data_IF_026608128586
#
_entry.id   IF_026608128586
#
_cell.length_a   1.000
_cell.length_b   1.000
_cell.length_c   1.000
_cell.angle_alpha   90.00
_cell.angle_beta   90.00
_cell.angle_gamma   90.00
#
_symmetry.space_group_name_H-M   'P 1'
#
loop_
_entity.id
_entity.type
_entity.pdbx_description
1 polymer ?
#
# COMPACT_ATOMS: atom_id res chain seq x y z
N UNK A 1 -3.29 -46.63 2.28
CA UNK A 1 -4.27 -45.56 2.57
C UNK A 1 -4.29 -44.25 1.36
N UNK A 2 -4.68 -44.88 0.38
CA UNK A 2 -4.95 -43.46 -0.64
C UNK A 2 -5.09 -41.96 -0.23
N UNK A 3 -4.14 -41.10 -0.10
CA UNK A 3 -4.74 -39.63 -0.05
C UNK A 3 -5.64 -39.09 -1.41
N UNK A 4 -6.49 -38.91 -1.08
CA UNK A 4 -7.40 -38.44 -2.07
C UNK A 4 -7.04 -37.19 -2.78
N UNK A 5 -6.51 -36.83 -3.20
CA UNK A 5 -6.46 -35.11 -4.24
C UNK A 5 -7.45 -35.09 -4.37
N UNK A 6 -7.43 -33.58 -3.09
CA UNK A 6 -8.72 -32.63 -3.76
C UNK A 6 -8.47 -31.67 -4.96
N UNK A 7 -9.20 -32.40 -5.52
CA UNK A 7 -9.40 -31.53 -7.09
C UNK A 7 -9.30 -29.53 -6.34
N UNK A 8 -8.55 -28.67 -7.01
CA UNK A 8 -8.47 -27.52 -6.25
C UNK A 8 -9.33 -26.97 -7.32
N UNK A 9 -10.64 -26.54 -6.49
CA UNK A 9 -11.54 -25.43 -7.54
C UNK A 9 -11.19 -24.39 -7.64
N UNK A 10 -11.27 -23.82 -9.19
CA UNK A 10 -10.81 -22.69 -9.55
C UNK A 10 -10.92 -21.55 -8.45
N UNK A 11 -9.64 -21.29 -7.88
CA UNK A 11 -9.49 -20.33 -7.08
C UNK A 11 -10.15 -19.17 -7.92
N UNK A 12 -10.99 -18.40 -7.12
CA UNK A 12 -11.30 -16.78 -7.86
C UNK A 12 -10.40 -16.02 -7.56
N UNK A 13 -9.68 -15.62 -8.89
CA UNK A 13 -8.92 -14.47 -9.07
C UNK A 13 -8.92 -12.93 -8.26
N UNK A 14 -8.27 -12.87 -7.67
CA UNK A 14 -8.49 -11.36 -7.15
C UNK A 14 -9.07 -10.26 -8.00
N UNK A 15 -10.31 -9.71 -7.37
CA UNK A 15 -10.61 -8.70 -8.85
C UNK A 15 -11.11 -7.11 -8.05
N UNK A 16 -10.07 -6.31 -7.88
CA UNK A 16 -9.70 -4.91 -6.94
C UNK A 16 -11.33 -4.21 -7.37
N UNK A 17 -12.68 -4.61 -8.22
CA UNK A 17 -13.37 -3.80 -8.35
C UNK A 17 -14.51 -4.67 -8.01
N UNK A 18 -14.58 -6.18 -7.47
CA UNK A 18 -15.74 -6.94 -7.18
C UNK A 18 -16.18 -6.55 -5.73
N UNK A 19 -15.03 -5.46 -5.12
CA UNK A 19 -15.32 -5.17 -3.66
C UNK A 19 -16.46 -3.34 -3.09
N UNK A 20 -17.01 -3.24 -3.95
CA UNK A 20 -17.39 -1.57 -4.44
C UNK A 20 -18.28 -1.78 -2.72
N UNK A 21 -18.44 -0.88 -1.86
CA UNK A 21 -19.22 -0.65 -1.05
C UNK A 21 -20.39 -0.05 -0.96
N UNK A 22 -21.41 -0.06 -0.48
CA UNK A 22 -22.84 1.14 -0.44
C UNK A 22 -22.91 1.47 0.84
N UNK A 23 -21.28 1.58 1.75
CA UNK A 23 -21.53 2.66 2.99
C UNK A 23 -20.32 3.68 2.53
N UNK A 24 -21.14 4.55 3.16
CA UNK A 24 -20.42 6.05 3.31
C UNK A 24 -20.45 6.66 4.53
N UNK A 25 -18.72 6.67 4.56
CA UNK A 25 -18.57 6.48 6.36
C UNK A 25 -18.08 8.51 6.81
N UNK A 26 -18.66 8.60 7.44
CA UNK A 26 -19.00 10.32 7.88
C UNK A 26 -18.16 10.13 9.54
N UNK A 27 -17.91 11.50 9.90
CA UNK A 27 -17.43 11.80 10.98
C UNK A 27 -18.55 12.51 11.42
N UNK A 28 -19.09 11.83 12.98
CA UNK A 28 -19.92 12.31 13.49
C UNK A 28 -20.09 12.29 14.93
N UNK A 29 -20.11 13.40 15.98
CA UNK A 29 -20.40 12.59 17.28
C UNK A 29 -21.24 11.64 17.60
N UNK A 30 -20.19 11.16 18.30
CA UNK A 30 -21.11 9.37 19.25
C UNK A 30 -22.14 10.28 20.40
N UNK A 31 -22.03 10.91 20.78
CA UNK A 31 -23.24 12.06 21.65
C UNK A 31 -24.15 12.42 21.27
N UNK A 32 -23.66 13.35 19.82
CA UNK A 32 -25.00 13.91 19.03
C UNK A 32 -25.69 13.27 18.16
N UNK A 33 -24.96 11.95 18.23
CA UNK A 33 -25.85 11.08 16.94
C UNK A 33 -27.05 10.50 16.97
N UNK A 34 -27.69 9.69 18.42
CA UNK A 34 -28.90 9.67 18.21
C UNK A 34 -29.93 10.73 18.27
N UNK A 35 -29.68 11.75 19.23
CA UNK A 35 -30.20 13.23 18.92
C UNK A 35 -30.80 13.66 17.45
N UNK A 36 -29.48 13.76 16.63
CA UNK A 36 -29.23 13.86 15.00
C UNK A 36 -30.13 12.47 13.84
N UNK A 37 -30.10 11.48 14.59
CA UNK A 37 -30.44 10.17 14.07
C UNK A 37 -31.96 10.56 13.67
N UNK A 38 -32.71 11.11 15.28
CA UNK A 38 -34.12 11.21 14.83
C UNK A 38 -34.84 12.66 14.34
N UNK A 39 -33.82 13.54 14.28
CA UNK A 39 -34.33 14.73 13.56
C UNK A 39 -34.38 14.55 12.11
N UNK A 40 -35.10 14.24 11.35
CA UNK A 40 -34.40 14.29 9.57
C UNK A 40 -34.33 15.41 8.99
N UNK A 41 -34.38 17.18 9.86
CA UNK A 41 -33.71 18.13 9.42
C UNK A 41 -32.31 18.23 9.31
N UNK A 42 -32.50 18.03 10.87
CA UNK A 42 -30.44 17.83 11.93
C UNK A 42 -30.01 17.31 10.73
N UNK A 43 -30.33 16.03 10.73
CA UNK A 43 -29.41 14.47 9.73
C UNK A 43 -29.04 15.37 8.17
N UNK A 44 -30.17 15.80 7.76
CA UNK A 44 -30.31 16.63 5.99
C UNK A 44 -29.02 16.92 6.07
N UNK A 45 -29.56 18.52 7.34
CA UNK A 45 -28.51 19.59 7.25
C UNK A 45 -26.89 18.89 8.02
N UNK A 46 -26.55 18.02 8.32
CA UNK A 46 -25.28 17.38 8.81
C UNK A 46 -24.77 16.91 7.48
N UNK A 47 -25.68 15.85 6.55
CA UNK A 47 -24.98 15.49 5.47
C UNK A 47 -24.63 16.55 4.68
N UNK A 48 -25.49 17.09 4.07
CA UNK A 48 -25.82 18.31 3.19
C UNK A 48 -23.88 18.91 3.39
N UNK A 49 -23.88 19.48 4.79
CA UNK A 49 -22.30 20.17 5.23
C UNK A 49 -21.50 18.77 4.81
N UNK A 50 -21.23 17.86 4.59
CA UNK A 50 -20.74 17.21 4.60
C UNK A 50 -20.11 17.00 3.46
N UNK A 51 -20.97 16.45 2.40
CA UNK A 51 -21.44 16.78 0.51
C UNK A 51 -20.44 18.35 0.43
N UNK A 52 -20.61 19.02 1.08
CA UNK A 52 -20.01 20.07 0.26
C UNK A 52 -18.17 20.47 0.55
N UNK A 53 -18.37 19.70 1.99
CA UNK A 53 -16.74 19.69 2.79
C UNK A 53 -16.01 18.73 2.16
N UNK A 54 -16.43 17.46 1.94
CA UNK A 54 -16.08 16.29 1.79
C UNK A 54 -16.96 15.71 0.53
N UNK A 55 -17.10 16.39 -0.73
CA UNK A 55 -17.17 15.36 -2.13
C UNK A 55 -16.52 13.97 -2.28
N UNK A 56 -15.63 13.69 -2.46
CA UNK A 56 -14.80 12.86 -2.70
C UNK A 56 -15.21 11.36 -1.43
N UNK A 57 -15.70 11.51 -0.12
CA UNK A 57 -16.40 10.69 0.41
C UNK A 57 -17.74 9.99 0.17
N UNK A 58 -18.27 10.49 -1.24
CA UNK A 58 -19.56 10.15 -1.71
C UNK A 58 -19.37 9.93 -2.90
N UNK A 59 -20.80 9.05 -3.73
CA UNK A 59 -20.99 9.08 -5.10
C UNK A 59 -20.91 9.93 -6.01
N UNK A 60 -20.26 10.20 -6.97
CA UNK A 60 -20.32 11.53 -7.96
C UNK A 60 -21.87 12.08 -8.01
N UNK A 61 -22.92 10.52 -8.32
CA UNK A 61 -24.69 10.75 -8.49
C UNK A 61 -25.16 11.58 -7.52
N UNK A 62 -24.44 12.22 -6.48
CA UNK A 62 -25.06 12.44 -5.01
C UNK A 62 -25.18 13.89 -5.25
N UNK A 63 -24.57 14.56 -6.47
CA UNK A 63 -24.62 16.09 -6.76
C UNK A 63 -25.97 16.12 -7.52
N UNK A 64 -26.70 14.89 -7.74
CA UNK A 64 -28.17 15.45 -8.50
C UNK A 64 -29.50 15.06 -7.74
N UNK A 65 -28.67 15.18 -6.29
CA UNK A 65 -29.88 14.94 -5.08
C UNK A 65 -29.92 13.87 -4.70
N UNK A 66 -30.03 13.83 -3.48
CA UNK A 66 -30.71 12.16 -2.61
C UNK A 66 -31.86 12.58 -1.39
N UNK A 67 -32.65 11.56 -1.39
CA UNK A 67 -33.55 11.63 -0.02
C UNK A 67 -33.28 11.04 0.72
N UNK A 68 -33.71 11.04 2.05
CA UNK A 68 -33.83 10.02 3.29
C UNK A 68 -34.85 9.06 2.89
N UNK A 69 -34.16 8.10 2.91
CA UNK A 69 -34.90 6.47 2.81
C UNK A 69 -35.64 5.75 4.04
N UNK A 70 -34.38 4.71 4.64
CA UNK A 70 -35.01 4.52 6.09
C UNK A 70 -34.20 3.98 6.56
N UNK A 71 -34.43 3.75 8.17
CA UNK A 71 -33.24 3.25 8.96
C UNK A 71 -32.82 1.28 9.08
N UNK A 72 -31.83 1.35 9.03
CA UNK A 72 -31.54 -0.24 9.30
C UNK A 72 -31.56 -0.43 10.77
N UNK A 73 -32.60 -1.36 11.12
CA UNK A 73 -32.69 -1.88 12.91
C UNK A 73 -31.23 -2.06 13.35
N UNK A 74 -31.71 -2.38 14.85
CA UNK A 74 -30.32 -1.97 15.20
C UNK A 74 -29.72 -3.46 15.30
N UNK A 75 -28.22 -3.77 15.33
CA UNK A 75 -27.97 -5.09 15.38
C UNK A 75 -27.46 -5.38 17.08
N UNK A 76 -27.99 -6.37 16.97
CA UNK A 76 -27.55 -7.37 17.94
C UNK A 76 -26.04 -7.21 18.68
N UNK A 77 -25.21 -6.44 17.97
CA UNK A 77 -23.54 -6.64 18.53
C UNK A 77 -23.70 -4.91 18.94
N UNK A 78 -24.46 -4.20 18.42
CA UNK A 78 -24.88 -2.73 19.05
C UNK A 78 -25.94 -2.23 18.84
N UNK A 79 -27.03 -2.64 20.20
CA UNK A 79 -27.88 -1.85 20.84
C UNK A 79 -28.16 -0.86 20.86
N UNK A 80 -29.17 0.21 20.44
CA UNK A 80 -29.33 1.26 20.63
C UNK A 80 -28.69 2.30 19.24
N UNK A 81 -27.86 1.45 18.54
CA UNK A 81 -27.30 2.40 17.55
C UNK A 81 -28.15 1.70 15.94
N UNK A 82 -28.79 2.82 15.70
CA UNK A 82 -29.14 2.21 13.96
C UNK A 82 -28.79 2.95 12.96
N UNK A 83 -28.52 2.71 11.68
CA UNK A 83 -27.98 3.49 10.47
C UNK A 83 -29.01 4.14 9.79
N UNK A 84 -29.01 5.54 9.36
CA UNK A 84 -30.20 5.97 8.44
C UNK A 84 -28.85 5.38 7.01
N UNK A 85 -30.73 5.25 5.49
CA UNK A 85 -30.08 4.90 3.80
C UNK A 85 -30.86 6.37 3.83
N UNK A 86 -30.37 6.65 2.38
CA UNK A 86 -30.48 7.83 1.78
C UNK A 86 -30.02 7.08 0.56
N UNK A 87 -31.18 7.42 -0.64
CA UNK A 87 -31.83 6.87 -1.87
C UNK A 87 -30.96 8.20 -2.45
N UNK A 88 -30.07 7.82 -3.95
CA UNK A 88 -29.89 9.39 -4.84
C UNK A 88 -30.88 8.92 -6.00
N UNK A 89 -31.00 10.33 -6.41
CA UNK A 89 -32.40 10.67 -7.17
C UNK A 89 -31.69 9.96 -8.79
N UNK A 90 -30.47 9.59 -9.37
CA UNK A 90 -29.84 8.84 -10.33
C UNK A 90 -30.01 6.81 -9.98
N UNK A 91 -30.85 7.16 -9.07
CA UNK A 91 -30.87 5.51 -8.43
C UNK A 91 -29.55 5.09 -7.47
N UNK A 92 -30.09 4.19 -6.43
CA UNK A 92 -29.21 3.50 -5.60
C UNK A 92 -29.42 3.93 -3.81
N UNK A 93 -29.35 2.88 -3.16
CA UNK A 93 -29.52 3.22 -2.00
C UNK A 93 -28.27 3.14 -1.33
N UNK A 94 -28.04 3.88 0.00
CA UNK A 94 -26.42 4.12 0.49
C UNK A 94 -26.84 4.12 1.88
N UNK A 95 -25.79 3.39 3.07
CA UNK A 95 -25.78 3.52 4.31
C UNK A 95 -24.89 4.26 4.77
N UNK A 96 -25.67 5.34 5.50
CA UNK A 96 -24.54 6.40 6.42
C UNK A 96 -24.18 5.89 7.38
N UNK A 97 -22.88 5.39 7.49
CA UNK A 97 -22.24 5.07 9.06
C UNK A 97 -21.67 6.26 9.77
N UNK A 98 -21.46 6.46 10.66
CA UNK A 98 -20.58 7.14 11.71
C UNK A 98 -19.44 6.96 11.48
N UNK A 99 -18.25 7.10 11.75
CA UNK A 99 -16.96 6.74 11.88
C UNK A 99 -16.63 5.83 13.23
N UNK A 100 -17.16 6.11 14.19
CA UNK A 100 -17.24 5.53 15.50
C UNK A 100 -17.78 3.92 15.39
N UNK A 101 -18.56 3.62 14.69
CA UNK A 101 -19.26 2.63 14.08
C UNK A 101 -18.48 1.63 13.11
N UNK A 102 -18.15 0.43 13.32
CA UNK A 102 -17.47 -0.67 12.15
C UNK A 102 -18.38 -0.87 11.30
N UNK A 103 -17.86 -1.17 10.24
CA UNK A 103 -18.65 -1.42 8.79
C UNK A 103 -19.08 -2.94 9.35
N UNK A 104 -20.50 -2.98 8.81
CA UNK A 104 -21.74 -3.68 9.26
C UNK A 104 -22.10 -3.89 10.34
N UNK A 105 -21.56 -2.97 11.29
CA UNK A 105 -22.34 -2.91 13.05
C UNK A 105 -21.91 -3.65 13.66
N UNK A 106 -20.66 -4.27 13.48
CA UNK A 106 -19.99 -4.94 14.12
C UNK A 106 -19.03 -5.01 15.85
N UNK A 107 -19.04 -3.69 15.92
CA UNK A 107 -18.66 -3.18 16.99
C UNK A 107 -18.13 -1.61 16.70
N UNK A 108 -17.20 -1.13 17.76
CA UNK A 108 -17.07 0.31 18.41
C UNK A 108 -15.55 0.27 17.39
N UNK A 109 -15.47 1.11 16.43
CA UNK A 109 -14.08 1.39 15.95
C UNK A 109 -12.70 1.68 17.17
N UNK A 110 -13.09 2.34 18.42
CA UNK A 110 -12.50 2.56 19.70
C UNK A 110 -12.19 1.39 20.18
N UNK A 111 -12.76 0.13 20.58
CA UNK A 111 -13.15 -1.24 21.12
C UNK A 111 -11.92 -1.76 20.37
N UNK A 112 -11.60 -1.35 18.95
CA UNK A 112 -10.43 -2.74 17.98
C UNK A 112 -9.58 -1.00 17.64
N UNK A 113 -9.07 -0.25 17.74
CA UNK A 113 -8.13 0.33 17.19
C UNK A 113 -6.79 0.06 17.57
N UNK A 114 -7.09 0.10 18.99
CA UNK A 114 -5.15 -0.35 20.15
C UNK A 114 -4.73 -1.92 19.61
N UNK A 115 -5.74 -2.58 19.12
CA UNK A 115 -5.28 -3.99 18.54
C UNK A 115 -5.30 -4.02 17.27
N UNK A 116 -5.76 -3.27 16.31
CA UNK A 116 -5.26 -2.95 14.74
C UNK A 116 -3.79 -2.35 14.76
N UNK A 117 -3.67 -1.66 15.65
CA UNK A 117 -2.57 -1.28 15.68
C UNK A 117 -1.21 -2.00 16.32
N UNK A 118 -1.67 -2.65 17.19
CA UNK A 118 -0.42 -4.19 17.32
C UNK A 118 -0.43 -5.24 16.47
N UNK A 119 -1.53 -5.05 16.22
CA UNK A 119 -1.78 -6.11 14.79
C UNK A 119 -0.65 -6.06 13.71
N UNK A 120 -0.75 -4.64 13.08
CA UNK A 120 0.35 -4.00 12.15
C UNK A 120 2.08 -4.79 12.81
N UNK A 121 1.95 -4.64 13.94
CA UNK A 121 3.25 -5.00 13.98
C UNK A 121 4.02 -6.18 14.21
N UNK A 122 3.15 -7.52 13.87
CA UNK A 122 2.91 -8.63 14.14
C UNK A 122 2.70 -9.33 15.51
N UNK A 123 1.78 -8.50 16.46
CA UNK A 123 1.14 -9.35 17.58
C UNK A 123 0.10 -10.08 16.83
N UNK A 124 0.18 -11.66 17.24
CA UNK A 124 -0.32 -12.56 17.36
C UNK A 124 -1.78 -12.56 17.80
N UNK A 125 -2.71 -13.29 16.51
CA UNK A 125 -4.34 -12.83 17.20
C UNK A 125 -4.60 -13.60 18.45
N UNK A 126 -3.94 -14.98 19.03
CA UNK A 126 -4.60 -15.09 20.49
C UNK A 126 -3.81 -14.20 21.25
N UNK A 127 -2.96 -13.23 21.06
CA UNK A 127 -2.26 -12.39 22.19
C UNK A 127 -3.67 -11.35 22.10
N UNK A 128 -4.11 -10.67 20.65
CA UNK A 128 -5.08 -9.87 20.78
C UNK A 128 -6.38 -10.64 21.80
N UNK A 129 -6.84 -11.67 21.61
CA UNK A 129 -7.73 -12.25 21.99
C UNK A 129 -7.01 -12.33 23.84
N UNK A 130 -6.35 -12.77 24.26
CA UNK A 130 -5.78 -12.47 25.64
C UNK A 130 -6.32 -11.01 26.11
N UNK A 131 -5.76 -10.33 25.24
CA UNK A 131 -5.12 -8.61 26.22
C UNK A 131 -6.90 -7.96 25.65
N UNK A 132 -7.73 -8.14 24.23
CA UNK A 132 -8.16 -7.36 24.53
C UNK A 132 -9.99 -8.22 24.04
N UNK A 133 -10.29 -9.43 24.25
CA UNK A 133 -11.33 -9.97 24.60
C UNK A 133 -11.28 -10.54 23.14
N UNK A 134 -12.54 -10.86 22.36
CA UNK A 134 -13.45 -11.33 21.45
C UNK A 134 -12.07 -12.86 21.55
N UNK A 135 -13.05 -13.35 19.96
CA UNK A 135 -12.63 -14.63 19.77
C UNK A 135 -11.69 -14.28 18.60
N UNK A 136 -10.63 -15.40 18.13
CA UNK A 136 -9.34 -15.63 16.49
C UNK A 136 -10.30 -14.93 15.39
N UNK A 137 -11.69 -15.91 15.53
CA UNK A 137 -12.34 -15.47 14.35
C UNK A 137 -12.83 -13.70 14.01
N UNK A 138 -13.45 -13.63 14.97
CA UNK A 138 -13.42 -12.22 15.26
C UNK A 138 -12.57 -11.04 14.73
N UNK A 139 -10.90 -11.23 15.16
CA UNK A 139 -9.91 -10.39 14.55
C UNK A 139 -9.34 -10.83 12.88
N UNK A 140 -9.67 -12.48 13.10
CA UNK A 140 -9.21 -12.43 11.27
C UNK A 140 -10.35 -11.84 10.67
N UNK A 141 -11.51 -11.68 10.90
CA UNK A 141 -13.03 -11.53 10.21
C UNK A 141 -12.74 -9.90 9.84
N UNK A 142 -12.05 -8.99 10.87
CA UNK A 142 -11.50 -7.95 11.00
C UNK A 142 -10.43 -6.99 10.32
N UNK A 143 -9.57 -7.84 10.00
CA UNK A 143 -8.63 -7.56 9.12
C UNK A 143 -8.54 -8.15 8.27
N UNK A 144 -9.26 -9.06 7.40
CA UNK A 144 -10.03 -9.94 6.07
C UNK A 144 -10.76 -7.68 5.48
N UNK A 145 -11.74 -7.94 6.33
CA UNK A 145 -12.14 -6.61 5.92
C UNK A 145 -12.06 -5.54 5.23
N UNK A 146 -10.48 -4.95 6.16
CA UNK A 146 -9.41 -4.45 5.51
C UNK A 146 -9.19 -3.89 4.46
N UNK A 147 -8.89 -5.33 4.17
CA UNK A 147 -8.26 -6.09 3.19
C UNK A 147 -8.95 -5.67 2.14
N UNK A 148 -10.51 -5.59 2.15
CA UNK A 148 -11.26 -5.59 0.72
C UNK A 148 -11.60 -4.16 0.17
N UNK A 149 -11.15 -3.08 0.85
CA UNK A 149 -10.89 -1.66 0.77
C UNK A 149 -10.23 -1.62 -0.56
N UNK A 150 -9.97 -0.66 -1.21
CA UNK A 150 -9.32 0.02 -2.58
C UNK A 150 -8.13 0.64 -1.79
N UNK A 151 -6.58 0.25 -1.88
CA UNK A 151 -5.45 0.67 -1.53
C UNK A 151 -5.44 2.40 -1.76
N UNK A 152 -5.04 2.47 -3.19
CA UNK A 152 -4.92 3.99 -3.46
C UNK A 152 -5.73 4.64 -3.35
N UNK A 153 -7.66 4.09 -3.95
CA UNK A 153 -8.49 4.88 -3.14
C UNK A 153 -8.72 5.16 -2.09
N UNK A 154 -8.50 4.40 -1.04
CA UNK A 154 -8.80 4.59 0.76
C UNK A 154 -7.38 5.85 1.16
N UNK A 155 -6.29 5.77 0.03
CA UNK A 155 -4.62 6.62 0.77
C UNK A 155 -4.66 7.84 -0.05
N UNK A 156 -5.25 7.81 -0.86
CA UNK A 156 -4.71 8.93 -2.25
C UNK A 156 -7.21 9.34 -2.22
N UNK A 157 -7.11 10.83 -1.68
CA UNK A 157 -8.08 11.43 -1.69
C UNK A 157 -8.39 12.36 -2.85
N UNK A 158 -7.08 13.07 -3.49
CA UNK A 158 -6.81 14.08 -4.22
C UNK A 158 -6.38 13.50 -5.16
N UNK A 159 -6.99 13.32 -6.68
CA UNK A 159 -6.79 12.62 -7.81
C UNK A 159 -5.20 13.27 -8.12
N UNK A 160 -4.50 14.74 -7.82
CA UNK A 160 -3.53 15.34 -8.20
C UNK A 160 -2.71 15.25 -7.36
N UNK A 161 -2.77 14.39 -6.14
CA UNK A 161 -1.60 13.77 -5.27
C UNK A 161 -0.92 12.67 -5.32
N UNK A 162 -1.66 11.86 -6.34
CA UNK A 162 -1.40 10.30 -6.76
C UNK A 162 0.30 10.49 -7.55
N UNK A 163 1.22 9.93 -6.83
CA UNK A 163 2.65 9.88 -7.18
C UNK A 163 2.92 9.47 -8.15
N UNK A 164 2.98 10.25 -9.30
CA UNK A 164 3.71 9.85 -10.73
C UNK A 164 4.94 8.93 -10.70
N UNK A 165 6.16 9.57 -9.65
CA UNK A 165 7.34 8.52 -9.28
C UNK A 165 7.48 7.08 -8.58
N UNK A 166 7.36 6.11 -8.82
CA UNK A 166 6.96 5.25 -7.95
C UNK A 166 7.99 4.03 -7.58
N UNK A 167 8.24 3.49 -6.62
CA UNK A 167 9.06 2.34 -6.70
C UNK A 167 8.37 0.71 -6.51
N UNK A 168 9.11 -0.01 -7.35
CA UNK A 168 8.85 -1.10 -7.53
C UNK A 168 9.48 -2.67 -6.63
N UNK A 169 8.98 -3.60 -6.16
CA UNK A 169 9.72 -4.96 -5.74
C UNK A 169 9.06 -5.86 -5.47
N UNK A 170 9.42 -6.81 -5.45
CA UNK A 170 9.06 -8.40 -4.93
C UNK A 170 9.87 -8.40 -3.40
N UNK A 171 8.98 -8.90 -2.75
CA UNK A 171 9.20 -9.43 -1.07
C UNK A 171 9.13 -10.97 -1.39
N UNK A 172 10.09 -11.80 -1.42
CA UNK A 172 9.80 -12.96 -1.17
C UNK A 172 9.42 -13.47 0.13
N UNK A 173 8.49 -14.40 0.21
CA UNK A 173 8.09 -15.51 0.93
C UNK A 173 7.52 -16.31 0.89
N UNK A 174 6.65 -16.94 1.84
CA UNK A 174 6.02 -18.25 1.74
C UNK A 174 4.63 -18.38 2.01
N UNK A 175 3.77 -19.41 1.08
CA UNK A 175 2.42 -19.78 0.78
C UNK A 175 2.11 -21.04 1.01
N UNK A 176 1.58 -21.74 2.07
CA UNK A 176 1.48 -23.25 2.75
C UNK A 176 2.87 -23.61 2.12
N UNK A 177 4.04 -23.08 2.82
CA UNK A 177 4.83 -24.01 2.94
C UNK A 177 5.95 -24.22 1.58
N UNK A 178 5.55 -23.06 0.36
CA UNK A 178 6.08 -23.15 -1.16
C UNK A 178 6.45 -21.83 -1.06
N UNK A 179 7.50 -21.46 -1.74
CA UNK A 179 7.58 -20.00 -2.13
C UNK A 179 6.84 -18.99 -2.81
N UNK A 180 6.34 -17.83 -2.23
CA UNK A 180 5.83 -17.01 -2.59
C UNK A 180 6.24 -15.72 -3.13
N UNK A 181 5.90 -14.50 -3.30
CA UNK A 181 5.89 -13.20 -3.40
C UNK A 181 5.00 -12.13 -3.13
N UNK A 182 5.60 -11.00 -3.20
CA UNK A 182 4.20 -9.98 -2.55
C UNK A 182 5.03 -8.93 -3.95
N UNK A 183 4.69 -8.44 -4.88
CA UNK A 183 4.47 -7.67 -5.63
C UNK A 183 4.09 -6.22 -4.95
N UNK A 184 4.83 -4.84 -4.66
CA UNK A 184 4.96 -4.40 -3.89
C UNK A 184 4.83 -2.91 -4.53
N UNK A 185 4.19 -2.04 -4.57
CA UNK A 185 4.32 -0.59 -5.09
C UNK A 185 3.96 0.62 -3.95
N UNK A 186 4.99 1.22 -4.33
CA UNK A 186 4.84 2.41 -3.02
C UNK A 186 5.52 3.99 -4.05
N UNK A 187 4.82 4.61 -3.28
CA UNK A 187 5.50 6.05 -4.04
C UNK A 187 4.92 7.19 -2.62
N UNK A 188 5.83 7.93 -2.39
CA UNK A 188 5.60 9.40 -1.28
C UNK A 188 5.46 8.45 -0.14
N UNK A 189 6.07 7.17 0.59
CA UNK A 189 5.93 6.39 1.75
C UNK A 189 4.40 6.08 2.14
N UNK A 190 3.89 5.75 1.13
CA UNK A 190 2.65 5.33 0.71
C UNK A 190 2.62 3.69 0.08
N UNK A 191 1.98 2.62 0.79
CA UNK A 191 2.12 1.61 -0.03
C UNK A 191 0.73 1.67 -0.65
N UNK A 192 0.83 1.82 -1.98
CA UNK A 192 0.03 2.14 -2.66
C UNK A 192 -0.61 0.57 -3.66
N UNK A 193 0.26 -0.62 -3.67
CA UNK A 193 0.15 -1.49 -4.27
C UNK A 193 0.68 -2.35 -3.46
N UNK A 194 -0.03 -4.10 -3.08
CA UNK A 194 0.75 -5.15 -2.81
C UNK A 194 -0.55 -6.42 -3.39
N UNK A 195 0.04 -7.20 -3.88
CA UNK A 195 -0.32 -8.70 -4.54
C UNK A 195 0.46 -10.20 -4.07
N UNK A 196 -0.25 -10.89 -3.45
CA UNK A 196 0.67 -11.83 -3.30
C UNK A 196 0.23 -12.78 -4.53
N UNK A 197 1.38 -13.26 -4.83
CA UNK A 197 1.81 -14.37 -6.10
C UNK A 197 2.84 -15.64 -5.74
N UNK A 198 2.34 -16.77 -6.33
CA UNK A 198 2.98 -17.77 -6.24
C UNK A 198 4.11 -17.81 -7.30
N UNK A 199 4.32 -17.01 -7.97
CA UNK A 199 5.30 -16.98 -8.85
C UNK A 199 5.88 -15.35 -9.66
N UNK A 200 7.00 -15.05 -10.00
CA UNK A 200 7.64 -14.33 -10.19
C UNK A 200 8.17 -14.50 -11.52
N UNK A 201 7.28 -14.53 -12.49
CA UNK A 201 7.60 -14.69 -14.08
C UNK A 201 6.36 -13.20 -14.63
N UNK A 202 6.52 -13.09 -15.67
CA UNK A 202 6.13 -11.50 -16.24
C UNK A 202 4.47 -11.80 -16.30
N UNK A 203 3.96 -12.73 -16.77
CA UNK A 203 2.77 -12.46 -16.65
C UNK A 203 1.93 -12.49 -15.21
N UNK A 204 2.46 -13.83 -14.28
CA UNK A 204 2.20 -13.14 -13.24
C UNK A 204 2.15 -11.94 -12.29
N UNK A 205 3.34 -11.32 -12.76
CA UNK A 205 4.09 -9.87 -12.13
C UNK A 205 3.07 -9.15 -12.59
N UNK A 206 2.79 -9.13 -14.08
CA UNK A 206 1.80 -7.92 -14.70
C UNK A 206 0.56 -8.34 -13.77
N UNK A 207 -0.17 -9.34 -13.56
CA UNK A 207 -1.23 -9.96 -13.00
C UNK A 207 -1.09 -8.95 -11.46
N UNK A 208 -0.26 -9.09 -10.96
CA UNK A 208 -0.17 -8.86 -9.43
C UNK A 208 0.09 -7.26 -9.57
N UNK A 209 0.62 -6.51 -10.44
CA UNK A 209 0.61 -5.28 -10.35
C UNK A 209 -0.08 -4.31 -11.20
N UNK A 210 -0.93 -5.23 -11.69
CA UNK A 210 -2.24 -4.87 -12.74
C UNK A 210 -3.63 -4.40 -11.77
N UNK A 211 -3.25 -4.85 -10.24
CA UNK A 211 -4.32 -4.18 -9.42
C UNK A 211 -4.13 -3.00 -8.90
N UNK A 212 -2.93 -2.50 -8.47
CA UNK A 212 -2.30 -0.97 -8.24
C UNK A 212 -2.65 -0.26 -9.71
N UNK A 213 -2.47 -0.77 -10.68
CA UNK A 213 -2.80 0.20 -11.86
C UNK A 213 -3.76 0.76 -11.86
N UNK A 214 -5.67 -0.94 -11.86
CA UNK A 214 -6.97 -0.84 -11.92
C UNK A 214 -7.46 0.01 -10.82
N UNK A 215 -6.69 -0.05 -9.52
CA UNK A 215 -7.26 1.08 -8.44
C UNK A 215 -6.87 2.68 -8.98
N UNK A 216 -5.75 2.90 -9.33
CA UNK A 216 -4.60 3.95 -9.42
C UNK A 216 -5.96 4.97 -10.81
N UNK A 217 -6.45 3.85 -11.61
CA UNK A 217 -7.09 4.65 -12.94
C UNK A 217 -8.74 4.83 -12.37
N UNK A 218 -8.52 3.87 -11.28
CA UNK A 218 -10.22 4.20 -11.04
C UNK A 218 -10.25 6.04 -10.08
N UNK A 219 -9.25 6.28 -9.15
CA UNK A 219 -8.38 7.78 -8.95
C UNK A 219 -8.76 8.55 -9.99
N UNK A 220 -7.61 7.93 -11.21
CA UNK A 220 -7.03 9.27 -12.05
C UNK A 220 -7.30 7.81 -13.51
N UNK A 221 -8.63 7.97 -14.27
CA UNK A 221 -8.36 7.13 -15.52
C UNK A 221 -7.28 7.05 -16.45
N UNK A 222 -6.78 8.38 -16.59
CA UNK A 222 -5.85 8.57 -17.41
C UNK A 222 -4.27 8.34 -16.86
N UNK A 223 -4.48 7.66 -15.22
CA UNK A 223 -3.22 7.82 -14.94
C UNK A 223 -2.07 6.78 -15.34
N UNK A 224 -1.13 7.28 -15.99
CA UNK A 224 0.46 6.77 -15.90
C UNK A 224 1.58 6.92 -15.13
N UNK A 225 2.53 6.59 -14.45
CA UNK A 225 3.57 6.82 -13.48
C UNK A 225 4.68 7.43 -14.40
N UNK A 226 5.41 8.24 -13.95
CA UNK A 226 6.30 9.24 -15.07
C UNK A 226 7.63 7.97 -15.16
N UNK A 227 8.30 7.76 -13.86
CA UNK A 227 8.66 6.86 -13.11
C UNK A 227 8.60 5.29 -12.23
N UNK A 228 9.39 4.57 -12.64
CA UNK A 228 8.92 3.60 -11.71
C UNK A 228 10.44 3.01 -11.20
N UNK A 229 11.41 3.10 -10.31
CA UNK A 229 12.29 2.40 -9.98
C UNK A 229 12.22 0.67 -9.77
N UNK A 230 13.27 -0.01 -10.49
CA UNK A 230 12.93 -1.66 -9.54
C UNK A 230 14.54 -2.00 -9.21
N UNK A 231 14.92 -3.09 -8.85
CA UNK A 231 15.76 -3.86 -8.76
C UNK A 231 16.80 -4.63 -9.96
N UNK A 232 16.27 -4.14 -10.78
CA UNK A 232 16.77 -4.55 -12.69
C UNK A 232 16.19 -5.96 -12.79
N UNK A 233 15.60 -6.69 -11.84
CA UNK A 233 14.45 -7.73 -12.55
C UNK A 233 13.79 -7.73 -13.61
N UNK A 234 14.43 -8.70 -14.97
CA UNK A 234 13.82 -8.41 -15.78
C UNK A 234 11.99 -8.40 -15.98
N UNK A 235 11.28 -9.54 -15.48
CA UNK A 235 10.61 -10.16 -15.06
C UNK A 235 9.42 -8.51 -14.73
N UNK A 236 10.11 -8.13 -13.50
CA UNK A 236 9.34 -6.46 -13.11
C UNK A 236 9.50 -5.68 -14.10
N UNK A 237 10.44 -5.82 -14.77
CA UNK A 237 10.56 -4.54 -16.05
C UNK A 237 9.52 -4.79 -17.27
N UNK A 238 9.82 -6.08 -17.42
CA UNK A 238 8.59 -6.56 -18.73
C UNK A 238 7.15 -5.95 -17.86
N UNK A 239 6.45 -6.43 -16.75
CA UNK A 239 5.36 -6.14 -16.36
C UNK A 239 4.83 -4.52 -16.11
N UNK A 240 5.70 -3.99 -15.70
CA UNK A 240 5.69 -2.69 -15.82
C UNK A 240 5.65 -1.77 -17.28
N UNK A 241 6.16 -2.26 -18.24
CA UNK A 241 6.22 -2.00 -19.43
C UNK A 241 4.79 -2.46 -20.30
N UNK A 242 4.30 -3.65 -20.14
CA UNK A 242 2.74 -4.34 -20.73
C UNK A 242 1.93 -3.24 -20.01
N UNK A 243 1.98 -2.63 -18.56
CA UNK A 243 1.23 -2.46 -17.78
C UNK A 243 0.82 -0.46 -18.11
N UNK A 244 1.90 -0.19 -18.56
CA UNK A 244 1.93 1.10 -18.48
C UNK A 244 3.09 1.73 -20.00
N UNK A 245 2.60 2.29 -20.90
CA UNK A 245 3.29 2.75 -21.93
C UNK A 245 3.20 4.13 -22.47
N UNK A 246 3.80 5.27 -22.22
CA UNK A 246 5.61 4.89 -22.44
C UNK A 246 5.47 4.80 -20.61
N UNK A 247 6.37 3.98 -19.64
CA UNK A 247 7.04 4.24 -18.55
C UNK A 247 8.60 3.84 -18.85
N UNK A 248 9.18 4.90 -17.54
CA UNK A 248 10.14 5.35 -17.57
C UNK A 248 11.00 4.32 -16.54
N UNK A 249 11.55 3.44 -16.66
CA UNK A 249 12.11 2.63 -15.60
C UNK A 249 13.82 3.14 -15.04
N UNK A 250 13.95 3.25 -13.77
CA UNK A 250 15.05 3.43 -13.21
C UNK A 250 15.61 2.72 -12.77
N UNK A 251 16.58 2.20 -12.77
CA UNK A 251 17.41 1.02 -11.87
C UNK A 251 18.11 1.67 -10.65
N UNK A 252 17.92 0.44 -9.62
CA UNK A 252 17.97 0.85 -8.51
C UNK A 252 19.59 0.55 -8.07
N UNK A 253 20.22 1.85 -7.97
CA UNK A 253 21.64 1.86 -7.59
C UNK A 253 21.80 1.37 -6.21
N UNK A 254 21.08 1.20 -5.37
CA UNK A 254 21.32 0.54 -4.00
C UNK A 254 21.72 -0.97 -3.92
N UNK A 255 20.66 -1.93 -4.94
CA UNK A 255 21.34 -3.12 -5.58
C UNK A 255 22.71 -3.38 -5.99
N UNK A 256 22.43 -2.24 -7.00
CA UNK A 256 23.92 -2.44 -7.57
C UNK A 256 24.96 -2.42 -6.57
N UNK A 257 25.10 -1.46 -5.70
CA UNK A 257 26.23 -1.50 -4.76
C UNK A 257 25.67 -2.99 -3.66
N UNK A 258 25.01 -2.90 -3.03
CA UNK A 258 24.54 -4.59 -2.16
C UNK A 258 25.83 -6.13 -2.90
N UNK A 259 25.16 -5.69 -3.54
CA UNK A 259 25.67 -6.88 -4.56
C UNK A 259 27.25 -6.69 -5.11
N UNK A 260 27.98 -5.63 -5.13
CA UNK A 260 29.37 -5.28 -5.55
C UNK A 260 29.79 -5.69 -3.72
N UNK A 261 29.39 -4.68 -2.70
CA UNK A 261 29.32 -5.29 -1.25
C UNK A 261 29.75 -6.85 -1.13
N UNK A 262 29.04 -7.52 -1.31
CA UNK A 262 28.69 -8.69 -0.78
C UNK A 262 29.56 -9.47 -1.95
N UNK A 263 29.98 -8.89 -3.16
CA UNK A 263 31.37 -10.21 -3.51
C UNK A 263 32.39 -9.37 -3.05
N UNK A 264 33.00 -8.15 -2.58
CA UNK A 264 34.10 -7.83 -2.49
C UNK A 264 34.38 -7.67 -1.37
N UNK A 265 33.67 -7.47 0.14
CA UNK A 265 33.64 -7.12 1.12
C UNK A 265 34.79 -7.90 1.98
N UNK A 266 35.48 -8.92 1.52
CA UNK A 266 36.55 -10.08 1.59
C UNK A 266 38.01 -9.08 1.50
N UNK A 267 37.68 -8.03 0.42
CA UNK A 267 39.07 -7.36 0.09
C UNK A 267 39.00 -6.30 1.01
N UNK A 268 39.44 -6.31 2.44
CA UNK A 268 39.52 -5.18 3.54
C UNK A 268 40.16 -3.55 3.03
N UNK A 269 41.57 -4.22 2.23
CA UNK A 269 42.34 -2.88 1.63
C UNK A 269 41.75 -2.08 0.67
N UNK A 270 41.10 -2.50 -0.23
CA UNK A 270 40.42 -2.31 -1.64
C UNK A 270 38.47 -1.86 -1.70
N UNK A 271 38.41 -2.58 -0.26
CA UNK A 271 36.86 -2.23 -0.03
C UNK A 271 36.33 -1.03 0.18
N UNK A 272 36.98 -0.01 0.99
CA UNK A 272 36.82 0.99 1.59
C UNK A 272 36.89 2.04 0.61
N UNK A 273 37.73 1.94 -0.61
CA UNK A 273 38.49 2.84 -1.51
C UNK A 273 37.19 2.64 -2.66
N UNK A 274 37.25 1.03 -2.76
CA UNK A 274 36.14 1.11 -4.01
C UNK A 274 34.36 1.73 -3.63
N UNK A 275 34.26 1.25 -2.25
CA UNK A 275 32.48 1.76 -1.74
C UNK A 275 32.88 3.68 -2.08
N UNK A 276 34.16 3.93 -1.26
CA UNK A 276 34.31 5.52 -1.97
C UNK A 276 33.97 5.88 -3.52
N UNK A 277 34.75 5.19 -3.76
CA UNK A 277 34.23 5.74 -5.74
C UNK A 277 32.96 5.42 -6.09
N UNK A 278 32.10 3.90 -5.65
CA UNK A 278 30.97 3.90 -6.25
C UNK A 278 29.88 5.04 -6.20
N UNK A 279 30.05 5.48 -4.41
CA UNK A 279 29.28 6.79 -3.90
C UNK A 279 29.64 7.71 -4.37
N UNK A 280 30.63 8.20 -4.61
CA UNK A 280 31.01 9.43 -5.83
C UNK A 280 30.24 9.22 -6.85
N UNK A 281 30.52 8.26 -7.62
CA UNK A 281 29.99 8.01 -8.89
C UNK A 281 28.14 8.04 -8.41
N UNK A 282 27.60 7.79 -7.66
CA UNK A 282 25.90 8.30 -7.20
C UNK A 282 25.57 9.58 -7.58
N UNK A 283 26.87 10.51 -6.44
CA UNK A 283 26.54 11.72 -5.57
C UNK A 283 27.17 12.77 -6.75
N UNK A 284 27.39 12.10 -8.49
CA UNK A 284 27.68 13.04 -9.23
C UNK A 284 26.50 13.58 -9.79
N UNK A 285 26.60 15.18 -9.91
CA UNK A 285 25.92 16.30 -10.10
C UNK A 285 24.44 15.85 -11.60
N UNK A 286 24.97 15.38 -12.81
CA UNK A 286 24.46 14.96 -13.82
C UNK A 286 24.94 13.90 -14.72
N UNK A 287 24.15 13.42 -15.56
CA UNK A 287 24.64 11.84 -16.19
C UNK A 287 25.97 11.53 -16.94
N UNK A 288 26.54 12.97 -17.37
CA UNK A 288 27.82 13.35 -17.70
C UNK A 288 29.44 12.96 -16.84
N UNK A 289 29.22 13.98 -16.19
CA UNK A 289 29.63 13.75 -14.35
C UNK A 289 29.52 11.74 -14.12
N UNK A 290 28.39 11.70 -14.20
CA UNK A 290 28.06 10.10 -13.51
C UNK A 290 28.82 8.82 -14.31
N UNK A 291 28.75 9.08 -15.88
CA UNK A 291 29.13 8.10 -16.89
C UNK A 291 30.75 8.17 -16.66
N UNK A 292 31.40 9.76 -16.40
CA UNK A 292 32.64 9.80 -16.32
C UNK A 292 33.48 9.06 -14.78
N UNK A 293 32.29 9.00 -13.77
CA UNK A 293 32.75 8.94 -12.72
C UNK A 293 33.18 7.11 -12.59
N UNK A 294 32.23 6.36 -13.41
CA UNK A 294 31.95 4.59 -13.70
C UNK A 294 32.95 4.57 -14.66
N UNK A 295 33.44 5.30 -15.97
CA UNK A 295 34.86 4.76 -16.47
C UNK A 295 35.80 4.88 -15.54
N UNK A 296 35.99 5.74 -14.67
CA UNK A 296 37.31 5.65 -13.87
C UNK A 296 37.33 4.61 -12.72
N UNK A 297 35.79 4.35 -12.33
CA UNK A 297 35.51 3.29 -11.55
C UNK A 297 36.10 1.77 -12.35
N UNK A 298 35.72 1.95 -13.08
CA UNK A 298 36.13 0.62 -14.62
C UNK A 298 37.39 0.66 -14.49
N UNK A 299 37.99 1.27 -14.72
CA UNK A 299 39.80 1.49 -15.01
C UNK A 299 40.46 1.25 -13.91
N UNK A 300 40.19 1.76 -12.54
CA UNK A 300 40.56 1.65 -11.31
C UNK A 300 40.29 0.03 -10.98
N UNK A 301 39.45 -0.59 -11.08
CA UNK A 301 38.61 -1.88 -10.63
C UNK A 301 39.26 -3.15 -11.99
N UNK A 302 39.43 -2.65 -12.95
CA UNK A 302 39.92 -3.47 -13.42
C UNK A 302 41.86 -3.93 -13.61
N UNK A 303 42.38 -2.96 -12.93
CA UNK A 303 43.71 -2.41 -12.27
C UNK A 303 43.85 -3.35 -11.03
N UNK A 304 43.04 -2.99 -10.15
CA UNK A 304 43.17 -3.91 -8.39
C UNK A 304 42.64 -4.51 -7.87
N UNK A 305 41.21 -4.54 -8.74
CA UNK A 305 40.88 -6.16 -8.23
C UNK A 305 41.24 -7.39 -8.93
N UNK A 306 41.08 -8.20 -8.13
CA UNK A 306 41.60 -9.99 -8.62
C UNK A 306 40.42 -10.37 -9.79
N UNK A 307 40.48 -10.59 -10.34
CA UNK A 307 39.49 -11.69 -11.54
C UNK A 307 38.36 -12.72 -10.65
N UNK A 308 37.55 -12.09 -11.51
CA UNK A 308 36.07 -12.83 -10.90
C UNK A 308 34.63 -11.80 -10.16
N UNK A 309 33.95 -12.64 -9.15
CA UNK A 309 32.78 -12.04 -8.74
C UNK A 309 32.56 -11.00 -8.71
N UNK A 310 33.53 -9.89 -8.26
CA UNK A 310 33.34 -8.30 -7.39
C UNK A 310 34.06 -8.00 -8.64
N UNK A 311 35.12 -8.25 -9.49
CA UNK A 311 35.51 -7.46 -10.60
C UNK A 311 33.92 -7.79 -11.15
N UNK A 312 33.51 -8.74 -11.70
CA UNK A 312 32.36 -8.66 -12.60
C UNK A 312 31.11 -8.11 -12.20
N UNK A 313 30.64 -7.59 -11.15
CA UNK A 313 29.75 -7.09 -10.38
C UNK A 313 30.00 -5.49 -10.25
N UNK A 314 31.55 -5.30 -10.57
CA UNK A 314 31.59 -3.44 -11.22
C UNK A 314 31.40 -3.56 -12.15
N UNK A 315 31.91 -4.65 -13.18
CA UNK A 315 32.18 -4.01 -14.85
C UNK A 315 30.33 -4.29 -14.83
N UNK A 316 29.82 -5.19 -14.41
CA UNK A 316 28.54 -5.05 -14.70
C UNK A 316 27.59 -3.29 -14.36
N UNK A 317 27.93 -3.21 -13.07
CA UNK A 317 27.50 -1.45 -12.74
C UNK A 317 27.72 -0.88 -13.83
N UNK A 318 29.20 -1.04 -14.38
CA UNK A 318 29.54 0.39 -15.32
C UNK A 318 29.00 0.27 -16.71
N UNK A 319 28.74 -1.24 -16.93
CA UNK A 319 28.42 -1.29 -18.39
C UNK A 319 26.80 -1.00 -18.35
N UNK A 320 26.41 -1.06 -17.65
CA UNK A 320 24.50 -0.15 -17.38
C UNK A 320 24.84 1.23 -17.13
N UNK A 321 25.81 2.44 -17.04
CA UNK A 321 25.76 3.13 -16.94
C UNK A 321 24.66 4.24 -17.76
N UNK A 322 23.98 4.06 -18.97
CA UNK A 322 23.19 4.76 -19.58
C UNK A 322 21.59 4.56 -19.37
N UNK A 323 21.79 3.03 -18.36
CA UNK A 323 20.20 3.00 -17.81
C UNK A 323 20.24 3.29 -16.14
N UNK A 324 21.45 3.31 -15.56
CA UNK A 324 21.31 4.49 -14.22
C UNK A 324 21.53 6.03 -14.46
N UNK A 325 21.90 6.31 -15.92
CA UNK A 325 21.97 7.66 -15.68
C UNK A 325 20.93 8.11 -16.46
N UNK A 326 19.57 7.50 -16.45
CA UNK A 326 18.22 8.41 -17.10
C UNK A 326 17.59 9.02 -15.94
N UNK A 327 17.96 8.51 -14.64
CA UNK A 327 17.90 8.79 -13.49
C UNK A 327 18.29 10.36 -13.83
N UNK A 328 18.87 11.31 -14.08
CA UNK A 328 19.56 12.34 -14.26
C UNK A 328 18.20 13.48 -15.03
N UNK A 329 17.77 12.72 -16.18
CA UNK A 329 16.42 12.99 -16.57
C UNK A 329 15.41 13.32 -15.68
N UNK A 330 15.38 12.76 -14.51
CA UNK A 330 14.18 12.48 -13.66
C UNK A 330 14.35 13.18 -12.15
N UNK A 331 14.49 14.32 -11.60
CA UNK A 331 14.56 14.71 -10.75
C UNK A 331 14.11 14.63 -9.67
N UNK A 332 12.97 14.07 -9.78
CA UNK A 332 11.94 13.62 -8.37
C UNK A 332 12.26 12.28 -8.96
N UNK A 333 12.86 11.74 -9.58
CA UNK A 333 12.67 10.24 -9.55
C UNK A 333 13.49 9.31 -8.46
N UNK A 334 12.90 8.40 -8.03
CA UNK A 334 13.32 7.90 -6.84
C UNK A 334 15.26 6.44 -7.48
N UNK A 335 16.08 6.77 -7.20
CA UNK A 335 17.52 6.65 -8.06
C UNK A 335 17.67 5.23 -6.68
N UNK A 336 16.88 5.14 -5.66
CA UNK A 336 17.30 3.77 -4.48
C UNK A 336 15.72 3.42 -4.20
N UNK A 337 15.47 1.69 -4.18
CA UNK A 337 14.64 1.16 -3.30
C UNK A 337 14.94 1.29 -1.54
N UNK A 338 15.70 2.04 -0.91
CA UNK A 338 15.27 2.82 1.12
C UNK A 338 14.10 2.74 1.12
N UNK A 339 13.55 3.42 0.36
CA UNK A 339 11.99 3.37 0.85
C UNK A 339 11.47 1.94 1.14
N UNK A 340 11.08 1.78 0.13
CA UNK A 340 10.07 0.42 0.12
C UNK A 340 11.15 -0.84 0.54
N UNK A 341 12.38 -0.45 1.20
CA UNK A 341 13.30 -1.82 1.97
C UNK A 341 12.73 -1.40 3.56
N UNK A 342 12.30 0.07 4.10
CA UNK A 342 12.32 0.41 5.30
C UNK A 342 10.78 -0.13 5.07
N UNK A 343 9.65 0.01 3.93
CA UNK A 343 8.70 -0.68 4.61
C UNK A 343 8.52 -1.92 4.52
N UNK A 344 9.64 -3.03 4.19
CA UNK A 344 9.70 -4.25 4.00
C UNK A 344 9.70 -4.95 5.27
N UNK A 345 10.73 -4.00 6.18
CA UNK A 345 11.49 -4.32 7.36
C UNK A 345 10.15 -4.73 8.54
N UNK A 346 9.10 -3.93 8.87
CA UNK A 346 7.62 -4.25 9.48
C UNK A 346 6.79 -5.09 8.72
N UNK A 347 6.85 -5.41 7.41
CA UNK A 347 6.47 -6.26 7.09
C UNK A 347 6.63 -7.72 7.03
N UNK A 348 8.00 -8.17 6.99
CA UNK A 348 9.05 -8.72 7.44
C UNK A 348 8.46 -9.74 9.18
N UNK A 349 8.49 -8.40 10.13
CA UNK A 349 8.08 -9.11 11.59
C UNK A 349 6.86 -9.12 11.32
N UNK A 350 5.82 -8.78 10.80
CA UNK A 350 4.25 -9.52 10.63
C UNK A 350 4.25 -10.75 9.59
N UNK A 351 4.80 -10.80 9.03
CA UNK A 351 5.10 -12.19 8.58
C UNK A 351 5.57 -13.37 9.33
N UNK A 352 6.63 -13.65 9.89
CA UNK A 352 7.79 -14.11 11.02
C UNK A 352 6.35 -14.03 11.79
N UNK A 353 5.68 -13.35 12.28
CA UNK A 353 4.99 -13.68 13.75
C UNK A 353 3.59 -14.92 13.48
N UNK A 354 3.47 -14.57 12.14
CA UNK A 354 2.31 -15.15 11.09
C UNK A 354 2.34 -16.91 10.42
N UNK A 355 4.03 -16.69 11.14
CA UNK A 355 4.70 -18.12 10.29
C UNK A 355 3.93 -17.93 8.59
N UNK A 356 4.26 -17.17 7.95
CA UNK A 356 4.00 -16.83 6.80
C UNK A 356 2.06 -17.07 6.40
N UNK A 357 2.04 -16.76 5.12
CA UNK A 357 0.73 -17.30 4.66
C UNK A 357 0.28 -18.83 4.77
N UNK A 358 -0.83 -18.80 4.78
CA UNK A 358 -1.61 -20.68 5.25
C UNK A 358 -3.49 -20.22 4.45
N UNK A 359 -3.67 -21.71 4.29
CA UNK A 359 -4.96 -21.08 3.22
C UNK A 359 -5.43 -20.68 2.24
N UNK A 360 -5.97 -20.03 2.02
CA UNK A 360 -6.41 -19.53 0.43
C UNK A 360 -5.73 -18.38 0.47
N UNK A 361 -5.13 -18.36 -1.16
CA UNK A 361 -4.77 -16.96 -1.70
C UNK A 361 -5.28 -15.57 -1.66
N UNK A 362 -6.34 -15.76 -1.79
CA UNK A 362 -7.24 -14.59 -1.65
C UNK A 362 -7.15 -14.07 0.11
N UNK A 363 -6.95 -15.24 0.67
CA UNK A 363 -7.17 -14.59 2.04
C UNK A 363 -5.44 -13.78 2.89
N UNK A 364 -4.73 -14.47 2.00
CA UNK A 364 -3.61 -13.69 1.70
C UNK A 364 -3.25 -12.29 1.29
N UNK A 365 -3.91 -12.55 0.05
CA UNK A 365 -3.83 -10.98 -0.61
C UNK A 365 -5.09 -10.37 0.31
N UNK A 366 -5.69 -10.18 0.69
CA UNK A 366 -6.80 -9.35 1.93
C UNK A 366 -5.95 -9.05 3.07
N UNK A 367 -4.89 -10.01 3.08
CA UNK A 367 -4.22 -9.90 4.89
C UNK A 367 -2.81 -8.65 4.56
N UNK A 368 -2.46 -8.92 3.00
CA UNK A 368 -1.39 -7.73 2.97
C UNK A 368 -2.01 -6.78 2.45
N UNK A 369 -3.14 -6.48 2.21
CA UNK A 369 -3.79 -5.08 1.50
C UNK A 369 -4.18 -4.68 3.00
N UNK A 370 -4.79 -4.70 3.95
CA UNK A 370 -5.06 -4.77 4.88
C UNK A 370 -3.67 -4.50 6.24
N UNK A 371 -2.29 -5.14 6.11
CA UNK A 371 -1.41 -4.38 6.75
C UNK A 371 -1.26 -2.94 5.73
N UNK A 372 -0.94 -2.73 4.23
CA UNK A 372 -1.00 -1.72 3.74
C UNK A 372 -1.26 -0.54 4.07
N UNK A 373 -3.07 -0.95 4.42
CA UNK A 373 -4.02 0.04 5.01
C UNK A 373 -3.33 0.87 6.06
N UNK A 374 -3.56 -0.07 7.50
CA UNK A 374 -2.96 0.09 8.27
C UNK A 374 -1.24 0.83 9.07
N UNK A 375 -0.66 0.18 7.56
CA UNK A 375 0.92 1.03 7.46
C UNK A 375 0.82 2.37 7.00
N UNK A 376 -0.57 3.17 5.96
CA UNK A 376 -0.46 4.60 5.66
C UNK A 376 -1.20 4.75 6.90
N UNK A 377 -1.81 4.59 7.19
CA UNK A 377 -2.60 5.36 8.25
C UNK A 377 -2.52 5.57 9.74
N UNK A 378 -1.61 4.54 10.13
CA UNK A 378 -1.01 4.70 11.39
C UNK A 378 0.13 5.30 11.69
N UNK A 379 0.38 6.16 12.71
CA UNK A 379 0.73 7.22 13.25
C UNK A 379 2.70 6.84 13.21
N UNK A 380 3.45 7.79 12.70
CA UNK A 380 4.31 7.84 12.68
C UNK A 380 5.17 7.63 14.37
N UNK A 381 6.46 7.25 14.87
CA UNK A 381 7.05 6.79 15.41
C UNK A 381 7.21 8.80 16.06
N UNK A 382 6.52 8.79 17.76
CA UNK A 382 6.46 10.02 17.66
C UNK A 382 8.16 10.77 17.89
N UNK A 383 8.96 9.91 18.02
CA UNK A 383 10.70 10.22 17.68
C UNK A 383 11.10 10.76 16.32
N UNK A 384 10.40 10.75 15.47
CA UNK A 384 10.43 10.68 14.03
C UNK A 384 10.36 12.30 13.78
N UNK A 385 11.17 12.48 13.05
CA UNK A 385 11.05 14.22 12.57
C UNK A 385 10.24 14.30 11.71
N UNK A 386 9.52 13.46 10.97
CA UNK A 386 8.41 13.61 10.37
C UNK A 386 7.04 13.60 10.83
N UNK A 387 6.97 13.26 12.35
CA UNK A 387 5.44 12.88 13.15
C UNK A 387 5.63 14.44 13.35
N UNK A 388 6.27 15.78 13.17
CA UNK A 388 6.60 16.70 13.97
C UNK A 388 5.43 17.44 12.98
N UNK A 389 5.24 16.96 11.75
CA UNK A 389 4.24 17.70 10.56
C UNK A 389 3.14 16.99 10.18
N UNK A 390 3.72 15.99 10.34
CA UNK A 390 2.50 14.85 9.88
C UNK A 390 2.40 13.45 10.90
N UNK A 391 1.08 13.06 11.08
CA UNK A 391 0.64 12.32 11.71
C UNK A 391 1.10 10.84 11.08
N UNK A 392 0.79 10.51 9.94
CA UNK A 392 1.17 9.65 9.37
C UNK A 392 1.37 9.29 7.44
N UNK A 393 2.08 8.86 6.62
CA UNK A 393 2.02 8.68 5.60
C UNK A 393 0.70 9.40 4.41
N UNK A 394 -0.30 8.18 5.07
CA UNK A 394 -1.27 9.23 4.19
C UNK A 394 -1.84 10.66 4.31
N UNK A 395 -1.38 10.87 6.01
CA UNK A 395 -1.71 12.41 5.94
C UNK A 395 -0.42 13.49 5.05
N UNK A 396 0.69 12.59 5.18
CA UNK A 396 1.66 13.74 4.31
C UNK A 396 1.71 13.67 3.06
N UNK A 397 0.51 12.42 2.47
CA UNK A 397 0.49 12.37 1.31
C UNK A 397 -0.91 13.48 0.56
N UNK A 398 -1.89 13.61 1.46
CA UNK A 398 -2.63 14.63 1.10
C UNK A 398 -2.88 15.89 1.73
N UNK A 399 -2.14 16.64 2.55
CA UNK A 399 -1.23 17.62 3.87
C UNK A 399 -3.06 17.57 4.60
N UNK A 400 -3.43 16.95 4.55
CA UNK A 400 -4.84 16.65 5.64
C UNK A 400 -5.44 15.46 6.22
N UNK A 401 -6.14 15.37 7.49
CA UNK A 401 -6.86 13.91 8.13
C UNK A 401 -8.04 14.62 7.82
N UNK A 402 -8.96 13.14 7.84
CA UNK A 402 -10.80 13.59 8.45
C UNK A 402 -10.58 13.18 9.86
N UNK A 403 -10.17 12.94 10.35
CA UNK A 403 -9.75 12.62 11.94
C UNK A 403 -8.66 12.25 12.53
N UNK A 404 -8.34 12.74 13.73
CA UNK A 404 -6.88 12.75 14.91
C UNK A 404 -6.75 11.64 15.44
N UNK A 405 -7.79 10.71 15.60
CA UNK A 405 -7.43 9.33 15.38
C UNK A 405 -7.93 8.22 14.07
N UNK A 406 -6.76 7.64 14.21
CA UNK A 406 -5.44 7.13 12.86
C UNK A 406 -6.71 6.08 12.20
N UNK A 407 -7.61 5.41 12.93
CA UNK A 407 -8.71 4.31 12.65
C UNK A 407 -9.99 5.02 12.11
N UNK A 408 -10.46 5.91 12.79
CA UNK A 408 -11.35 6.99 12.26
C UNK A 408 -11.20 7.34 10.93
N UNK A 409 -10.07 7.81 10.47
CA UNK A 409 -9.70 8.64 9.68
C UNK A 409 -9.41 7.87 8.71
N UNK A 410 -9.06 6.41 8.67
CA UNK A 410 -8.77 5.25 7.52
C UNK A 410 -10.16 4.52 7.66
N UNK A 411 -11.00 4.66 8.03
CA UNK A 411 -12.68 3.91 7.74
C UNK A 411 -13.39 5.04 7.19
N UNK A 412 -13.15 6.59 7.39
CA UNK A 412 -13.29 7.65 6.53
C UNK A 412 -13.05 7.52 5.15
N UNK A 413 -12.07 7.66 4.86
CA UNK A 413 -10.92 7.48 4.00
C UNK A 413 -11.45 6.18 2.86
N UNK A 414 -12.07 5.11 3.39
CA UNK A 414 -12.56 3.59 3.14
C UNK A 414 -13.85 4.17 2.60
N UNK A 415 -14.65 4.95 2.28
CA UNK A 415 -16.12 5.43 2.77
C UNK A 415 -16.33 4.92 0.38
N UNK A 416 -17.41 4.20 0.52
CA UNK A 416 -17.39 3.62 -0.84
C UNK A 416 -16.44 2.40 -0.80
N UNK A 417 -15.75 2.37 0.14
CA UNK A 417 -14.30 1.24 -0.21
C UNK A 417 -13.47 1.77 -0.82
N UNK A 418 -13.37 2.76 -0.73
CA UNK A 418 -11.89 3.89 -1.33
C UNK A 418 -12.08 4.03 -3.22
N UNK A 419 -13.56 3.04 -3.84
CA UNK A 419 -13.77 3.01 -5.24
C UNK A 419 -15.02 4.04 -5.53
N UNK A 420 -14.48 4.88 -6.55
CA UNK A 420 -15.31 5.99 -7.26
C UNK A 420 -16.73 5.24 -7.93
N UNK A 421 -17.65 6.16 -7.10
CA UNK A 421 -18.98 5.59 -7.89
C UNK A 421 -19.33 6.40 -8.61
#
# INVERSE_FOLDING_TARGET
>A
MAKRSRNCSSEKDFDPLSHQSKQICIDIDPQAYETLLLDPGAFRACLDQEIAVHPELFPTAIQHGYKLYDMLPESKKLPGIRLRRIELQAGGVFTIRPAFVLPYMTGYTEDVEKALFLRRWGVPFWALVYVFGHDVAYWYRLEQRLGHNSIVGTTVKDPATLPVDLLADEKHTHFNGHQAYIATTVGQECVLGVSLTLAANEPTLTAAYGHFKTEAQNVQPEYTPNTVNTDGWAATQAAWRALFTPVRLILCCLHAFLKIRDCCKRFTDLYGELQTRVWDAYRAPDAEAFTAQLAQLQAWATERLPAGRGLEAVLKLCAKAPEFGQAYAHPTAYRTSNMVDRHMQPLDHYLDSCKYFHGHLLSGEYTCRAWALCHNFQPYCPRAKIAQTYTSPAHRLNGFVYHDNWLHNLLISASLGGYQQ
#
